data_IF_344183167403
#
_entry.id   IF_344183167403
#
_cell.length_a   1.000
_cell.length_b   1.000
_cell.length_c   1.000
_cell.angle_alpha   90.00
_cell.angle_beta   90.00
_cell.angle_gamma   90.00
#
_symmetry.space_group_name_H-M   'P 1'
#
loop_
_entity.id
_entity.type
_entity.pdbx_description
1 polymer ?
#
# COMPACT_ATOMS: atom_id res chain seq x y z
N UNK A 1 10.42 7.39 -13.07
CA UNK A 1 10.32 7.71 -14.63
C UNK A 1 10.24 9.13 -14.10
N UNK A 2 11.39 10.32 -14.40
CA UNK A 2 11.89 11.35 -14.26
C UNK A 2 11.65 11.41 -15.57
N UNK A 3 10.55 12.97 -15.58
CA UNK A 3 9.99 13.09 -17.66
C UNK A 3 11.08 14.43 -17.06
N UNK A 4 11.70 13.89 -18.00
CA UNK A 4 13.45 14.90 -18.76
C UNK A 4 13.09 16.44 -18.85
N UNK A 5 13.30 17.66 -18.04
CA UNK A 5 13.01 18.75 -18.30
C UNK A 5 13.71 19.28 -19.36
N UNK A 6 14.43 18.67 -20.07
CA UNK A 6 15.17 18.95 -21.48
C UNK A 6 13.96 18.59 -22.51
N UNK A 7 13.08 17.59 -22.35
CA UNK A 7 11.66 16.85 -22.91
C UNK A 7 10.93 18.04 -23.23
N UNK A 8 10.47 18.75 -21.90
CA UNK A 8 9.47 19.75 -21.60
C UNK A 8 9.84 21.08 -22.58
N UNK A 9 11.38 21.23 -22.28
CA UNK A 9 11.64 22.50 -22.97
C UNK A 9 11.64 22.25 -24.52
N UNK A 10 11.74 21.23 -25.04
CA UNK A 10 11.91 20.97 -26.70
C UNK A 10 10.78 20.99 -26.94
N UNK A 11 9.68 20.86 -26.08
CA UNK A 11 8.08 20.51 -26.49
C UNK A 11 7.87 21.98 -26.63
N UNK A 12 7.93 22.95 -25.39
CA UNK A 12 7.82 24.22 -25.68
C UNK A 12 8.32 25.58 -26.66
N UNK A 13 9.59 24.99 -26.79
CA UNK A 13 10.24 25.60 -27.83
C UNK A 13 9.43 25.30 -29.10
N UNK A 14 9.02 23.80 -29.27
CA UNK A 14 8.38 23.52 -30.66
C UNK A 14 6.73 24.41 -30.75
N UNK A 15 6.14 24.63 -29.74
CA UNK A 15 4.74 25.36 -29.54
C UNK A 15 4.81 27.01 -29.95
N UNK A 16 6.27 27.51 -29.40
CA UNK A 16 6.10 29.01 -29.77
C UNK A 16 6.89 29.10 -31.41
N UNK A 17 7.58 27.93 -31.96
CA UNK A 17 7.56 28.17 -33.26
C UNK A 17 6.66 27.97 -34.06
N UNK A 18 5.54 27.01 -33.57
CA UNK A 18 3.94 27.03 -34.48
C UNK A 18 3.33 28.28 -34.53
N UNK A 19 3.07 28.53 -32.94
CA UNK A 19 2.40 30.63 -33.00
C UNK A 19 2.86 31.33 -33.58
N UNK A 20 4.15 31.48 -33.94
CA UNK A 20 5.33 32.88 -34.72
C UNK A 20 4.80 32.27 -36.04
N UNK A 21 4.97 30.89 -36.53
CA UNK A 21 4.50 30.25 -37.83
C UNK A 21 3.08 31.12 -38.19
N UNK A 22 2.11 30.55 -37.39
CA UNK A 22 0.41 30.65 -37.52
C UNK A 22 0.17 32.36 -37.59
N UNK A 23 0.95 33.29 -36.77
CA UNK A 23 0.95 34.80 -36.81
C UNK A 23 1.40 35.32 -37.98
N UNK A 24 2.90 34.66 -38.34
CA UNK A 24 3.06 35.09 -39.84
C UNK A 24 2.53 34.59 -41.01
N UNK A 25 1.49 33.45 -40.79
CA UNK A 25 0.33 33.52 -41.94
C UNK A 25 -0.56 34.11 -41.95
N UNK A 26 -1.18 34.61 -40.33
CA UNK A 26 -2.09 35.83 -40.33
C UNK A 26 -1.69 37.02 -40.45
N UNK A 27 -0.55 37.16 -40.49
CA UNK A 27 -0.20 39.03 -40.86
C UNK A 27 0.30 38.34 -42.71
N UNK A 28 0.82 37.68 -43.01
CA UNK A 28 0.85 37.75 -45.01
C UNK A 28 -0.11 37.26 -45.54
N UNK A 29 -1.93 37.41 -44.78
CA UNK A 29 -3.00 37.07 -45.96
C UNK A 29 -3.27 38.67 -45.44
N UNK A 30 -2.77 39.94 -44.88
CA UNK A 30 -3.31 41.01 -45.11
C UNK A 30 -3.25 41.63 -46.34
N UNK A 31 -3.66 40.81 -47.45
CA UNK A 31 -4.16 41.21 -48.55
C UNK A 31 -5.39 40.90 -48.61
N UNK A 32 -6.40 40.05 -47.94
CA UNK A 32 -7.62 39.87 -48.52
C UNK A 32 -8.40 39.31 -47.11
N UNK A 33 -9.24 40.59 -46.34
CA UNK A 33 -10.83 40.32 -45.72
C UNK A 33 -10.35 39.85 -44.06
N UNK A 34 -11.31 40.88 -43.82
CA UNK A 34 -11.61 40.65 -42.34
C UNK A 34 -11.99 38.93 -41.68
N UNK A 35 -12.24 38.88 -42.40
CA UNK A 35 -12.42 36.99 -41.82
C UNK A 35 -11.22 36.12 -41.46
N UNK A 36 -10.16 36.53 -42.20
CA UNK A 36 -8.57 36.34 -41.45
C UNK A 36 -8.52 36.08 -40.04
N UNK A 37 -8.80 37.25 -39.77
CA UNK A 37 -8.29 37.36 -38.46
C UNK A 37 -9.18 36.97 -37.09
N UNK A 38 -10.78 37.37 -37.40
CA UNK A 38 -11.70 36.74 -36.88
C UNK A 38 -11.16 34.99 -36.69
N UNK A 39 -11.17 33.97 -37.73
CA UNK A 39 -10.79 33.40 -37.99
C UNK A 39 -9.39 32.34 -36.67
N UNK A 40 -8.36 33.33 -37.38
CA UNK A 40 -6.74 33.28 -36.50
C UNK A 40 -7.28 33.46 -34.67
N UNK A 41 -8.07 34.38 -34.21
CA UNK A 41 -8.63 34.52 -32.61
C UNK A 41 -9.73 33.24 -32.11
N UNK A 42 -10.22 32.97 -32.86
CA UNK A 42 -11.23 31.66 -33.15
C UNK A 42 -10.63 30.28 -33.08
N UNK A 43 -9.86 30.22 -33.85
CA UNK A 43 -8.28 29.05 -33.89
C UNK A 43 -8.04 29.13 -32.69
N UNK A 44 -7.58 29.87 -32.40
CA UNK A 44 -5.95 30.66 -31.29
C UNK A 44 -7.17 30.17 -29.70
N UNK A 45 -8.71 31.11 -29.55
CA UNK A 45 -9.23 30.43 -28.61
C UNK A 45 -9.68 29.25 -28.30
N UNK A 46 -10.38 28.17 -29.51
CA UNK A 46 -10.53 27.09 -29.79
C UNK A 46 -9.53 26.00 -28.94
N UNK A 47 -8.18 26.67 -29.80
CA UNK A 47 -6.95 25.28 -29.37
C UNK A 47 -6.44 25.54 -28.29
N UNK A 48 -6.64 26.87 -27.70
CA UNK A 48 -5.56 27.31 -25.75
C UNK A 48 -7.09 26.31 -25.06
N UNK A 49 -8.41 26.55 -25.04
CA UNK A 49 -9.41 25.47 -24.43
C UNK A 49 -9.61 24.10 -24.86
N UNK A 50 -8.46 23.87 -25.81
CA UNK A 50 -8.21 22.22 -25.83
C UNK A 50 -6.96 21.62 -25.16
N UNK A 51 -6.06 22.97 -25.36
CA UNK A 51 -4.92 22.10 -24.53
C UNK A 51 -4.88 22.22 -23.26
N UNK A 52 -5.73 23.29 -22.67
CA UNK A 52 -6.34 23.79 -21.41
C UNK A 52 -6.82 22.69 -20.64
N UNK A 53 -7.78 21.89 -21.47
CA UNK A 53 -8.56 21.03 -20.98
C UNK A 53 -7.91 19.43 -21.26
N UNK A 54 -6.91 19.01 -21.81
CA UNK A 54 -6.12 18.16 -22.25
C UNK A 54 -5.02 18.24 -20.65
N UNK A 55 -4.70 19.50 -20.59
CA UNK A 55 -3.56 19.40 -19.41
C UNK A 55 -4.61 19.34 -17.64
N UNK A 56 -5.63 19.71 -18.14
CA UNK A 56 -6.73 19.42 -16.71
C UNK A 56 -6.98 18.12 -16.48
N UNK A 57 -7.21 16.94 -18.23
CA UNK A 57 -7.41 15.70 -17.62
C UNK A 57 -6.46 15.18 -17.28
N UNK A 58 -4.96 15.38 -18.16
CA UNK A 58 -3.71 14.90 -17.61
C UNK A 58 -3.29 15.12 -16.60
N UNK A 59 -3.53 16.40 -15.40
CA UNK A 59 -3.45 16.61 -14.29
C UNK A 59 -4.38 16.08 -13.45
N UNK A 60 -5.83 15.91 -13.03
CA UNK A 60 -6.58 15.21 -12.90
C UNK A 60 -6.74 13.69 -12.77
N UNK A 61 -5.56 13.08 -13.91
CA UNK A 61 -5.56 11.71 -14.21
C UNK A 61 -4.39 11.55 -13.17
N UNK A 62 -3.03 11.83 -13.20
CA UNK A 62 -1.84 11.93 -12.79
C UNK A 62 -2.23 12.01 -11.07
N UNK A 63 -3.12 13.48 -10.75
CA UNK A 63 -3.41 13.36 -9.40
C UNK A 63 -4.21 12.32 -8.96
N UNK A 64 -5.33 11.37 -9.74
CA UNK A 64 -6.18 10.47 -9.14
C UNK A 64 -5.38 9.65 -9.31
N UNK A 65 -4.24 9.24 -9.78
CA UNK A 65 -3.03 7.98 -9.23
C UNK A 65 -2.31 8.46 -8.02
N UNK A 66 -2.43 9.40 -6.98
CA UNK A 66 -1.82 9.03 -5.89
C UNK A 66 -2.85 8.48 -4.74
N UNK A 67 -3.90 8.45 -4.89
CA UNK A 67 -4.59 8.12 -3.75
C UNK A 67 -4.92 6.56 -3.98
N UNK A 68 -4.68 5.80 -4.81
CA UNK A 68 -4.56 4.73 -4.88
C UNK A 68 -3.70 3.69 -4.23
N UNK A 69 -3.89 2.98 -2.49
CA UNK A 69 -3.20 2.14 -2.02
C UNK A 69 -3.65 1.04 -2.60
N UNK A 70 -2.19 0.28 -2.84
CA UNK A 70 -1.91 -0.92 -3.77
C UNK A 70 -1.33 -1.54 -2.36
N UNK A 71 -0.94 -3.21 -2.86
CA UNK A 71 -0.23 -4.06 -3.12
C UNK A 71 1.43 -4.09 -3.40
N UNK A 72 2.05 -3.72 -2.12
CA UNK A 72 3.65 -3.21 -2.66
C UNK A 72 4.41 -4.36 -3.48
N UNK A 73 4.47 -4.72 -5.14
CA UNK A 73 5.64 -5.50 -5.21
C UNK A 73 6.43 -4.58 -5.82
N UNK A 74 7.70 -5.42 -5.53
CA UNK A 74 9.13 -5.05 -6.15
C UNK A 74 9.44 -6.38 -7.19
N UNK A 75 10.80 -5.65 -7.89
CA UNK A 75 11.57 -6.75 -8.33
C UNK A 75 12.32 -7.10 -7.96
N UNK A 76 12.71 -8.81 -8.40
CA UNK A 76 14.02 -9.60 -7.75
C UNK A 76 13.25 -10.23 -5.99
N UNK A 77 14.48 -11.01 -5.55
CA UNK A 77 13.69 -12.23 -4.71
C UNK A 77 13.64 -11.01 -3.15
N UNK A 78 13.16 -11.72 -1.95
CA UNK A 78 12.96 -11.00 -1.19
C UNK A 78 14.37 -10.23 -0.52
N UNK A 79 14.41 -9.82 0.40
CA UNK A 79 15.44 -9.27 1.20
C UNK A 79 15.74 -10.62 2.12
N UNK A 80 16.87 -10.78 2.54
CA UNK A 80 17.13 -11.78 3.66
C UNK A 80 16.80 -10.56 4.69
N UNK A 81 15.86 -11.12 5.69
CA UNK A 81 15.63 -10.87 7.07
C UNK A 81 15.58 -11.67 8.09
N UNK A 82 15.88 -10.98 9.11
CA UNK A 82 15.93 -11.71 10.64
C UNK A 82 15.09 -11.96 11.32
N UNK A 83 14.32 -13.23 11.78
CA UNK A 83 13.34 -13.17 12.80
C UNK A 83 13.87 -13.16 14.10
N UNK A 84 12.82 -13.10 15.01
CA UNK A 84 13.70 -12.79 16.41
C UNK A 84 13.71 -14.26 16.71
N UNK A 85 14.60 -14.19 17.51
CA UNK A 85 15.57 -15.35 17.94
C UNK A 85 14.47 -15.79 19.50
N UNK A 86 14.85 -17.21 19.80
CA UNK A 86 14.31 -17.86 20.91
C UNK A 86 12.56 -17.54 21.34
N UNK A 87 11.84 -17.23 20.41
CA UNK A 87 10.53 -17.38 20.01
C UNK A 87 9.93 -18.33 20.66
N UNK A 88 8.63 -17.53 21.72
CA UNK A 88 7.87 -18.47 22.48
C UNK A 88 6.55 -18.34 22.05
N UNK A 89 5.90 -19.13 21.24
CA UNK A 89 4.55 -19.50 20.30
C UNK A 89 3.76 -19.25 21.67
N UNK A 90 3.75 -19.87 22.81
CA UNK A 90 2.87 -19.98 23.88
C UNK A 90 2.55 -18.69 24.32
N UNK A 91 3.86 -17.63 24.46
CA UNK A 91 3.36 -16.76 25.20
C UNK A 91 3.08 -15.16 23.95
N UNK A 92 3.05 -16.05 22.85
CA UNK A 92 2.57 -14.85 21.76
C UNK A 92 1.02 -15.55 21.48
N UNK A 93 0.28 -16.50 21.75
CA UNK A 93 -0.94 -16.85 21.64
C UNK A 93 -2.12 -15.97 22.49
N UNK A 94 -3.15 -15.60 21.82
CA UNK A 94 -4.45 -15.03 22.51
C UNK A 94 -4.41 -14.16 21.61
N UNK A 95 -5.06 -13.10 21.58
CA UNK A 95 -5.70 -11.70 20.84
C UNK A 95 -4.37 -10.57 20.66
N UNK A 96 -4.84 -10.73 18.94
CA UNK A 96 -3.30 -9.41 18.96
C UNK A 96 -4.56 -8.02 18.20
N UNK A 97 -4.37 -6.87 18.02
CA UNK A 97 -5.13 -6.22 17.41
C UNK A 97 -4.11 -5.46 16.40
N UNK A 98 -4.78 -5.21 14.69
CA UNK A 98 -3.86 -4.82 13.86
C UNK A 98 -4.06 -3.53 14.16
N UNK A 99 -3.06 -2.59 14.53
CA UNK A 99 -2.79 -1.53 15.01
C UNK A 99 -2.68 -0.72 13.07
N UNK A 100 -1.51 -1.05 12.52
CA UNK A 100 -1.05 -0.82 11.45
C UNK A 100 -0.36 -1.64 10.29
N UNK A 101 -0.95 -1.63 9.12
CA UNK A 101 -0.76 -2.90 8.29
C UNK A 101 -0.20 -1.77 7.31
N UNK A 102 0.83 -2.94 5.97
CA UNK A 102 0.64 -2.49 4.63
C UNK A 102 -0.23 -2.72 4.18
N UNK A 103 -0.59 -2.39 3.22
CA UNK A 103 -1.98 -2.70 2.28
C UNK A 103 -1.70 -3.53 1.84
N UNK A 104 -2.84 -4.69 2.43
CA UNK A 104 -2.91 -6.42 1.93
C UNK A 104 -4.23 -6.48 1.79
N UNK A 105 -4.48 -6.85 0.07
CA UNK A 105 -5.41 -7.31 -0.83
C UNK A 105 -6.91 -7.77 0.30
N UNK A 106 -6.54 -8.88 0.89
CA UNK A 106 -7.41 -10.14 1.42
C UNK A 106 -7.94 -8.92 2.71
N UNK A 107 -7.56 -7.87 3.25
CA UNK A 107 -7.99 -7.32 4.20
C UNK A 107 -8.85 -5.60 3.91
N UNK A 108 -8.69 -5.34 2.41
CA UNK A 108 -9.52 -4.57 2.18
C UNK A 108 -10.69 -4.15 2.78
N UNK A 109 -10.93 -2.87 2.78
CA UNK A 109 -12.41 -2.02 3.47
C UNK A 109 -12.85 -2.85 4.91
N UNK A 110 -11.43 -3.33 5.75
CA UNK A 110 -11.95 -3.89 7.18
C UNK A 110 -11.45 -2.74 7.92
N UNK A 111 -12.19 -2.69 9.22
CA UNK A 111 -12.11 -1.90 10.15
C UNK A 111 -11.85 -3.31 11.44
N UNK A 112 -11.47 -2.50 12.46
CA UNK A 112 -11.84 -3.58 13.80
C UNK A 112 -10.93 -4.49 13.77
N UNK A 113 -9.74 -5.35 12.85
CA UNK A 113 -9.05 -6.37 12.60
C UNK A 113 -8.45 -7.00 14.04
N UNK A 114 -8.56 -8.07 14.49
CA UNK A 114 -7.88 -8.92 15.28
C UNK A 114 -7.46 -9.99 14.66
N UNK A 115 -6.19 -10.89 15.18
CA UNK A 115 -5.67 -12.29 15.13
C UNK A 115 -6.05 -12.54 16.11
N UNK A 116 -6.42 -13.94 16.51
CA UNK A 116 -6.87 -14.58 17.85
C UNK A 116 -5.87 -16.02 17.18
N UNK A 117 -4.98 -15.92 17.94
CA UNK A 117 -3.37 -17.38 17.99
C UNK A 117 -4.21 -18.32 19.47
N UNK A 118 -3.92 -19.53 18.66
CA UNK A 118 -4.56 -20.91 19.86
C UNK A 118 -4.06 -21.48 19.98
N UNK A 119 -2.84 -22.33 20.56
CA UNK A 119 -1.96 -23.46 20.74
C UNK A 119 -2.85 -24.65 20.59
N UNK A 120 -2.47 -25.28 19.47
CA UNK A 120 -3.00 -26.79 19.73
C UNK A 120 -1.84 -27.54 19.39
N UNK A 121 -2.10 -28.78 19.53
CA UNK A 121 -1.39 -30.17 19.62
C UNK A 121 -0.33 -29.25 18.37
N UNK A 122 1.10 -30.60 18.92
CA UNK A 122 2.10 -30.74 17.99
C UNK A 122 2.44 -29.50 17.39
N UNK A 123 2.43 -28.30 18.36
CA UNK A 123 3.39 -27.28 18.12
C UNK A 123 2.71 -26.36 16.44
N UNK A 124 1.05 -26.88 16.53
CA UNK A 124 0.67 -26.00 15.38
C UNK A 124 0.04 -24.82 16.30
N UNK A 125 0.16 -23.67 15.79
CA UNK A 125 -1.04 -22.45 15.83
C UNK A 125 -1.93 -22.48 15.01
N UNK A 126 -3.25 -22.60 16.00
CA UNK A 126 -4.66 -21.98 15.70
C UNK A 126 -5.13 -20.57 15.07
N UNK A 127 -5.00 -19.72 13.85
CA UNK A 127 -5.35 -18.73 13.58
C UNK A 127 -6.55 -18.03 13.44
N UNK A 128 -7.38 -17.17 13.99
CA UNK A 128 -8.66 -16.26 13.21
C UNK A 128 -8.34 -15.18 13.39
N UNK A 129 -8.45 -14.50 12.02
CA UNK A 129 -8.45 -13.15 12.04
C UNK A 129 -10.05 -13.14 11.72
N UNK A 130 -10.47 -11.93 11.99
CA UNK A 130 -11.70 -10.92 12.07
C UNK A 130 -11.27 -9.67 11.64
N UNK A 131 -12.34 -9.18 10.93
CA UNK A 131 -12.68 -7.78 10.65
C UNK A 131 -14.32 -7.68 10.50
N UNK A 132 -14.52 -6.18 10.06
CA UNK A 132 -15.88 -5.81 10.19
C UNK A 132 -15.86 -5.23 8.60
N UNK A 133 -16.44 -5.14 7.32
CA UNK A 133 -17.01 -4.81 6.37
C UNK A 133 -17.41 -3.36 6.75
N UNK A 134 -16.26 -2.03 6.53
CA UNK A 134 -16.55 -0.79 6.74
C UNK A 134 -18.01 -0.17 6.20
N UNK A 135 -18.01 -1.17 4.44
CA UNK A 135 -19.49 -0.57 3.82
C UNK A 135 -20.87 -0.92 4.33
N UNK A 136 -20.87 -2.47 4.49
CA UNK A 136 -21.83 -2.88 4.99
C UNK A 136 -21.96 -3.23 6.29
N UNK A 137 -21.02 -3.15 7.18
CA UNK A 137 -20.96 -2.93 9.23
C UNK A 137 -20.99 -4.70 9.26
N UNK A 138 -20.95 -5.64 8.50
CA UNK A 138 -20.95 -7.20 8.40
C UNK A 138 -18.84 -7.25 9.10
N UNK A 139 -19.55 -8.51 10.14
CA UNK A 139 -18.26 -8.94 10.30
C UNK A 139 -18.10 -10.40 9.58
N UNK A 140 -16.73 -10.41 9.44
CA UNK A 140 -16.13 -11.59 8.39
C UNK A 140 -15.01 -11.77 9.47
N UNK A 141 -14.71 -13.29 8.89
CA UNK A 141 -13.81 -13.94 9.59
C UNK A 141 -13.01 -15.15 8.56
N UNK A 142 -12.08 -15.26 9.07
CA UNK A 142 -11.09 -16.49 8.00
C UNK A 142 -10.00 -17.02 9.50
N UNK A 143 -10.19 -18.59 9.13
CA UNK A 143 -9.72 -19.38 9.77
C UNK A 143 -8.34 -20.11 8.79
N UNK A 144 -7.31 -20.12 10.02
CA UNK A 144 -5.86 -20.57 9.17
C UNK A 144 -5.54 -21.44 10.21
N UNK A 145 -4.32 -21.77 10.12
CA UNK A 145 -3.31 -22.79 11.11
C UNK A 145 -1.69 -21.95 10.75
N UNK A 146 -0.84 -21.76 11.43
CA UNK A 146 0.56 -21.60 11.35
C UNK A 146 1.36 -22.30 11.87
N UNK A 147 2.39 -22.69 11.62
CA UNK A 147 3.49 -24.00 11.81
C UNK A 147 4.98 -23.13 11.89
N UNK A 148 5.57 -23.33 12.84
CA UNK A 148 6.69 -23.03 12.74
C UNK A 148 7.70 -24.13 11.80
N UNK A 149 8.44 -22.91 10.98
CA UNK A 149 9.48 -24.08 9.77
C UNK A 149 10.62 -24.16 10.32
N UNK A 150 11.11 -23.61 11.08
CA UNK A 150 12.62 -23.53 11.36
C UNK A 150 12.54 -24.24 12.72
N UNK A 151 14.09 -25.21 12.31
CA UNK A 151 14.52 -25.68 13.45
C UNK A 151 15.06 -25.43 14.71
N UNK A 152 15.24 -23.75 14.58
CA UNK A 152 15.70 -23.03 15.70
C UNK A 152 14.82 -22.51 16.38
N UNK A 153 14.68 -21.94 17.26
CA UNK A 153 13.03 -21.23 18.39
C UNK A 153 13.26 -19.91 17.18
N UNK A 154 13.69 -19.51 15.89
CA UNK A 154 13.33 -18.02 14.73
C UNK A 154 11.81 -18.24 14.80
N UNK A 155 10.93 -17.14 14.94
CA UNK A 155 9.92 -16.87 14.93
C UNK A 155 9.22 -17.13 13.16
N UNK A 156 10.03 -17.92 12.22
CA UNK A 156 9.66 -18.10 10.81
C UNK A 156 8.52 -19.10 10.88
N UNK A 157 7.29 -18.21 10.44
CA UNK A 157 6.02 -19.38 10.39
C UNK A 157 5.62 -19.26 9.01
N UNK A 158 4.90 -20.71 8.74
CA UNK A 158 4.58 -20.52 7.49
C UNK A 158 2.67 -20.58 8.08
N UNK A 159 1.90 -19.44 7.61
CA UNK A 159 0.38 -19.81 7.67
C UNK A 159 0.03 -19.70 6.35
N UNK A 160 -1.21 -20.69 6.58
CA UNK A 160 -1.95 -21.36 5.85
C UNK A 160 -3.61 -21.06 6.28
N UNK A 161 -4.53 -20.68 5.00
CA UNK A 161 -5.75 -20.17 5.07
C UNK A 161 -6.63 -21.12 4.36
N UNK A 162 -7.35 -22.29 4.67
CA UNK A 162 -7.79 -23.24 4.03
C UNK A 162 -8.74 -22.65 3.00
N UNK A 163 -9.70 -21.76 3.22
CA UNK A 163 -10.81 -21.51 2.84
C UNK A 163 -10.24 -20.49 1.66
N UNK A 164 -9.20 -20.07 0.82
CA UNK A 164 -8.70 -19.32 -0.04
C UNK A 164 -8.54 -20.70 -1.25
N UNK A 165 -9.04 -20.45 -2.37
CA UNK A 165 -8.80 -20.77 -3.19
C UNK A 165 -7.24 -21.23 -4.05
N UNK A 166 -6.23 -20.52 -3.37
CA UNK A 166 -5.01 -21.05 -2.95
C UNK A 166 -4.61 -21.40 -2.18
N UNK A 167 -3.83 -22.65 -2.29
CA UNK A 167 -3.38 -23.62 -1.32
C UNK A 167 -1.76 -22.85 -0.94
N UNK A 168 -1.52 -21.72 -0.47
CA UNK A 168 -0.39 -21.49 -0.48
C UNK A 168 0.36 -21.17 1.01
N UNK A 169 1.22 -21.33 1.68
CA UNK A 169 1.73 -20.78 2.70
C UNK A 169 2.55 -19.47 2.93
N UNK A 170 1.79 -18.99 3.05
CA UNK A 170 2.45 -17.45 3.40
C UNK A 170 3.29 -17.28 4.77
N UNK A 171 4.93 -16.74 4.23
CA UNK A 171 5.66 -16.31 5.69
C UNK A 171 4.93 -15.01 7.12
N UNK A 172 5.29 -15.63 7.50
CA UNK A 172 5.00 -14.77 8.48
C UNK A 172 6.04 -14.45 10.17
N UNK A 173 6.88 -13.85 9.59
CA UNK A 173 8.28 -13.22 10.58
C UNK A 173 8.02 -12.99 11.59
N UNK A 174 8.22 -12.96 12.76
CA UNK A 174 7.95 -12.09 14.01
C UNK A 174 9.32 -11.60 14.15
N UNK A 175 9.29 -10.36 14.10
CA UNK A 175 10.81 -9.52 13.75
C UNK A 175 11.44 -9.41 15.04
N UNK A 176 10.14 -8.99 15.94
CA UNK A 176 10.53 -8.51 17.86
C UNK A 176 9.00 -8.49 18.14
N UNK A 177 9.08 -9.03 19.23
CA UNK A 177 7.25 -8.88 20.61
C UNK A 177 8.45 -8.93 21.68
N UNK A 178 7.71 -7.61 22.52
CA UNK A 178 7.72 -7.92 24.09
C UNK A 178 6.64 -9.06 24.68
N UNK A 179 5.72 -9.72 23.63
CA UNK A 179 4.85 -10.87 23.88
C UNK A 179 3.30 -10.07 24.46
N UNK A 180 3.90 -8.99 25.19
CA UNK A 180 3.26 -8.19 26.08
C UNK A 180 2.00 -7.20 25.52
N UNK A 181 3.04 -6.38 24.49
CA UNK A 181 2.24 -5.00 24.72
C UNK A 181 1.86 -4.89 22.82
N UNK A 182 3.19 -5.01 22.50
CA UNK A 182 3.16 -4.79 20.41
C UNK A 182 3.94 -6.29 19.74
N UNK A 183 3.68 -6.32 18.73
CA UNK A 183 4.42 -7.44 17.51
C UNK A 183 4.76 -6.75 16.53
N UNK A 184 6.16 -6.98 15.81
CA UNK A 184 6.12 -6.90 14.60
C UNK A 184 6.77 -7.65 13.55
N UNK A 185 5.44 -7.61 12.75
CA UNK A 185 5.56 -9.28 11.82
C UNK A 185 5.87 -8.85 10.26
N UNK A 186 6.61 -9.12 9.64
CA UNK A 186 6.86 -9.03 8.03
C UNK A 186 6.65 -10.11 7.22
N UNK A 187 6.27 -9.94 5.93
CA UNK A 187 6.10 -11.40 5.18
C UNK A 187 6.51 -10.81 3.84
N UNK A 188 7.44 -11.47 3.32
CA UNK A 188 7.33 -11.21 1.82
C UNK A 188 7.33 -12.92 0.65
N UNK A 189 6.64 -12.64 0.04
CA UNK A 189 6.42 -14.00 -0.79
C UNK A 189 6.98 -13.43 -2.33
N UNK A 190 7.85 -14.11 -3.05
CA UNK A 190 8.47 -14.17 -3.90
C UNK A 190 7.36 -15.19 -5.19
N UNK A 191 6.86 -14.55 -6.57
CA UNK A 191 6.56 -15.02 -7.20
C UNK A 191 7.15 -14.33 -8.59
N UNK A 192 7.83 -15.32 -9.48
CA UNK A 192 8.43 -15.22 -10.62
C UNK A 192 9.75 -14.15 -10.61
N UNK A 193 9.56 -12.98 -10.73
CA UNK A 193 10.65 -11.97 -10.88
C UNK A 193 10.75 -10.91 -9.70
N UNK A 194 9.60 -11.13 -9.47
CA UNK A 194 8.92 -10.31 -8.42
C UNK A 194 8.65 -10.70 -7.19
N UNK A 195 8.71 -9.90 -6.02
CA UNK A 195 7.86 -9.95 -4.21
C UNK A 195 6.81 -9.27 -3.79
N UNK A 196 5.81 -9.77 -3.38
CA UNK A 196 5.29 -9.12 -2.33
C UNK A 196 5.94 -8.23 -1.20
N UNK A 197 5.75 -7.52 -0.76
CA UNK A 197 6.32 -6.78 1.07
C UNK A 197 4.82 -6.48 1.66
N UNK A 198 4.37 -7.26 2.89
CA UNK A 198 3.67 -6.85 3.54
C UNK A 198 4.31 -6.41 5.26
N UNK A 199 3.87 -5.72 6.47
CA UNK A 199 4.63 -5.62 7.38
C UNK A 199 3.31 -5.24 8.26
N UNK A 200 2.80 -5.88 9.53
CA UNK A 200 1.75 -5.97 10.46
C UNK A 200 3.07 -5.09 12.08
N UNK A 201 1.65 -3.94 12.72
CA UNK A 201 1.91 -3.89 13.68
C UNK A 201 1.13 -4.39 14.30
N UNK A 202 1.19 -5.57 15.87
CA UNK A 202 -0.08 -5.48 16.28
C UNK A 202 -0.02 -5.46 17.56
N UNK A 203 -1.01 -5.25 18.07
CA UNK A 203 -0.89 -4.43 19.65
C UNK A 203 -1.63 -5.34 20.65
N UNK A 204 -1.61 -5.17 22.13
CA UNK A 204 -2.44 -6.38 22.99
C UNK A 204 -3.64 -5.14 23.38
N UNK A 205 -3.60 -4.33 22.67
CA UNK A 205 -5.22 -3.37 23.11
C UNK A 205 -5.38 -2.67 22.19
N UNK A 206 -6.32 -2.43 21.51
CA UNK A 206 -7.22 -1.94 20.82
C UNK A 206 -6.24 -0.33 20.43
N UNK A 207 -6.36 0.56 21.01
CA UNK A 207 -5.61 1.87 21.34
C UNK A 207 -4.35 2.17 22.32
N UNK A 208 -3.27 1.61 21.40
CA UNK A 208 -2.07 1.17 22.88
C UNK A 208 -1.27 2.78 23.51
N UNK A 209 -0.92 2.73 24.64
CA UNK A 209 0.01 4.08 24.48
C UNK A 209 1.00 4.30 23.23
N UNK A 210 1.28 5.37 23.46
CA UNK A 210 2.30 5.97 22.56
C UNK A 210 3.65 5.80 22.56
N UNK A 211 4.05 4.92 23.71
CA UNK A 211 5.33 4.39 24.06
C UNK A 211 5.02 3.16 23.21
N UNK A 212 4.40 2.54 23.00
CA UNK A 212 4.14 1.05 22.68
C UNK A 212 3.90 1.09 20.82
N UNK A 213 4.00 1.89 20.79
CA UNK A 213 4.12 2.28 19.23
C UNK A 213 4.91 2.87 18.77
N UNK A 214 5.99 3.49 19.35
CA UNK A 214 7.37 3.88 19.63
C UNK A 214 8.07 2.87 19.17
N UNK A 215 8.21 2.36 20.17
CA UNK A 215 9.22 0.88 20.46
C UNK A 215 8.69 -0.21 19.09
N UNK A 216 7.54 0.09 18.48
CA UNK A 216 7.24 -0.65 17.50
C UNK A 216 7.93 -0.52 16.26
N UNK A 217 7.71 1.11 16.16
CA UNK A 217 8.48 1.86 15.09
C UNK A 217 10.23 1.79 15.14
N UNK A 218 10.92 1.67 16.34
CA UNK A 218 11.65 1.30 16.48
C UNK A 218 12.35 0.20 15.77
N UNK A 219 11.62 -1.02 16.16
CA UNK A 219 12.15 -2.23 15.53
C UNK A 219 11.92 -1.95 13.79
N UNK A 220 10.71 -1.16 12.78
CA UNK A 220 10.89 -1.21 12.19
C UNK A 220 11.95 -0.15 11.36
N UNK A 221 12.18 0.54 11.70
CA UNK A 221 13.49 1.51 11.53
C UNK A 221 14.86 0.93 11.68
N UNK A 222 14.86 -0.19 12.62
CA UNK A 222 16.52 -0.96 12.61
C UNK A 222 16.60 -1.72 11.49
N UNK A 223 15.34 -2.56 10.97
CA UNK A 223 15.22 -3.50 10.53
C UNK A 223 15.05 -3.26 9.03
N UNK A 224 15.27 -1.96 8.88
CA UNK A 224 15.04 -1.27 7.10
C UNK A 224 13.52 -1.21 6.64
N UNK A 225 12.52 -1.36 7.72
CA UNK A 225 11.10 -1.68 6.97
C UNK A 225 10.62 -0.02 6.81
N UNK A 226 10.43 -0.01 5.50
CA UNK A 226 10.18 1.59 5.56
C UNK A 226 8.46 1.36 6.19
N UNK A 227 8.19 2.80 7.11
CA UNK A 227 7.03 3.30 7.44
C UNK A 227 6.17 4.08 6.60
N UNK A 228 6.94 4.65 5.53
CA UNK A 228 6.12 5.31 4.43
C UNK A 228 4.93 4.55 4.03
N UNK A 229 5.16 2.81 4.29
CA UNK A 229 3.93 2.46 3.55
C UNK A 229 2.61 2.06 4.74
N UNK A 230 3.13 2.12 5.69
CA UNK A 230 1.97 1.96 6.95
C UNK A 230 0.78 2.59 6.72
N UNK A 231 -0.04 1.87 7.12
CA UNK A 231 -2.01 2.39 6.97
C UNK A 231 -2.61 1.95 8.18
N UNK A 232 -3.18 3.23 8.87
CA UNK A 232 -3.12 2.81 10.47
C UNK A 232 -4.47 2.33 10.19
N UNK A 233 -5.39 1.26 11.14
CA UNK A 233 -5.88 0.31 11.07
C UNK A 233 -7.42 0.92 12.24
N UNK A 234 -8.76 1.37 10.97
CA UNK A 234 -9.76 1.83 12.50
C UNK A 234 -9.85 0.69 13.39
N UNK A 235 -9.86 1.25 14.55
CA UNK A 235 -10.19 0.25 15.79
C UNK A 235 -11.32 0.92 16.68
N UNK A 236 -12.09 1.66 15.62
CA UNK A 236 -13.06 2.51 16.89
C UNK A 236 -14.48 1.97 16.07
N UNK A 237 -15.77 1.74 17.02
CA UNK A 237 -16.52 1.81 16.96
C UNK A 237 -16.79 0.47 16.81
N UNK A 238 -16.29 -1.05 17.39
CA UNK A 238 -16.18 -1.98 17.10
C UNK A 238 -17.62 -2.67 17.80
N UNK A 239 -18.28 -3.60 17.06
CA UNK A 239 -19.55 -3.94 17.81
C UNK A 239 -19.12 -5.43 18.37
N UNK A 240 -17.94 -6.10 18.88
CA UNK A 240 -17.89 -6.67 19.31
C UNK A 240 -17.62 -6.67 21.17
N UNK A 241 -17.87 -5.28 21.48
CA UNK A 241 -18.18 -4.20 22.83
C UNK A 241 -19.35 -4.51 23.37
N UNK A 242 -20.39 -5.48 22.79
CA UNK A 242 -21.61 -5.45 23.18
C UNK A 242 -21.67 -7.29 23.46
#
# INVERSE_FOLDING_TARGET
MEMDLAKLRFLYGKMRALDSYYRYIAYSSYASSSHSYIAYYQWKRSHSFTVLRAIAVFLCGFLSLRLCRAQIIMPGSCPDMKAMDNFDATRYTGRWYEAEKYFFLFEFGGKCVTADYTLRENGVVGVLNRQINILSGTQTEIKGQATQVSKSDEAKLAVSFPSLPVNVEAPYWVIETDYKSYAVVWSCYEFGLFHTLNAWILTRERNPPVEVMEKAYAVLDKNHISRAYLIRTNQRDCTEDS
#
